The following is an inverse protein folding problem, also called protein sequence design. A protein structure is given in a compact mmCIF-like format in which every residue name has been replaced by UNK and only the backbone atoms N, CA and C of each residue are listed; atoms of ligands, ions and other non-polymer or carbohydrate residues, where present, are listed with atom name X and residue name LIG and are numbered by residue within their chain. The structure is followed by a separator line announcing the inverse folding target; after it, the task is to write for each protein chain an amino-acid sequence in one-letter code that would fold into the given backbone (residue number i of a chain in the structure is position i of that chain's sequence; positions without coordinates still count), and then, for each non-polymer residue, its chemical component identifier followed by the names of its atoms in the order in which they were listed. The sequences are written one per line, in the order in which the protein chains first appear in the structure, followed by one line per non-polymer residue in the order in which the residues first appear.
data_IF_438004150266
#
_entry.id   IF_438004150266
#
_cell.length_a   1.000
_cell.length_b   1.000
_cell.length_c   1.000
_cell.angle_alpha   90.00
_cell.angle_beta   90.00
_cell.angle_gamma   90.00
#
_symmetry.space_group_name_H-M   'P 1'
#
loop_
_entity.id
_entity.type
_entity.pdbx_description
1 polymer ?
#
# COMPACT_ATOMS: atom_id res chain seq x y z
N UNK A 1 -13.13 0.55 -15.29
CA UNK A 1 -11.79 1.42 -15.48
C UNK A 1 -10.84 0.11 -15.45
N UNK A 2 -9.63 -0.21 -15.52
CA UNK A 2 -8.53 -0.80 -15.90
C UNK A 2 -8.02 -0.61 -14.56
N UNK A 3 -7.33 -1.71 -13.70
CA UNK A 3 -6.48 -1.50 -12.65
C UNK A 3 -5.17 -0.89 -13.13
N UNK A 4 -4.87 0.27 -11.57
CA UNK A 4 -3.72 0.91 -12.15
C UNK A 4 -2.29 -0.23 -11.76
N UNK A 5 -1.43 -0.30 -13.04
CA UNK A 5 -0.05 -0.88 -12.99
C UNK A 5 0.69 -0.30 -11.67
N UNK A 6 1.37 -0.85 -11.00
CA UNK A 6 2.85 -0.08 -9.94
C UNK A 6 3.83 0.18 -10.47
N UNK A 7 4.06 1.62 -10.28
CA UNK A 7 5.04 1.88 -10.81
C UNK A 7 6.36 1.47 -10.42
N UNK A 8 6.85 0.29 -10.85
CA UNK A 8 7.87 -0.31 -10.21
C UNK A 8 9.49 0.02 -10.54
N UNK A 9 9.31 1.01 -11.38
CA UNK A 9 10.63 1.56 -11.19
C UNK A 9 11.28 2.97 -9.90
N UNK A 10 10.20 3.00 -9.26
CA UNK A 10 10.10 4.02 -7.83
C UNK A 10 10.59 2.85 -6.66
N UNK A 11 10.97 1.74 -7.35
CA UNK A 11 11.00 0.32 -5.58
C UNK A 11 12.23 -0.41 -5.89
N UNK A 12 13.11 -0.24 -4.72
CA UNK A 12 14.88 -0.66 -5.14
C UNK A 12 14.70 -2.19 -5.30
N UNK A 13 13.90 -2.67 -4.14
CA UNK A 13 13.91 -3.99 -3.62
C UNK A 13 12.72 -4.49 -3.53
N UNK A 14 12.03 -5.22 -5.18
CA UNK A 14 10.51 -5.66 -4.59
C UNK A 14 10.88 -7.06 -5.47
N UNK A 15 10.12 -8.07 -5.66
CA UNK A 15 10.17 -8.86 -6.05
C UNK A 15 9.43 -9.37 -7.70
N UNK A 16 10.94 -9.24 -8.43
CA UNK A 16 10.65 -9.03 -9.68
C UNK A 16 9.88 -9.77 -10.88
N UNK A 17 9.26 -11.44 -9.68
CA UNK A 17 8.89 -12.10 -10.87
C UNK A 17 7.53 -12.37 -10.25
N UNK A 18 7.20 -11.44 -9.20
CA UNK A 18 5.99 -11.38 -8.72
C UNK A 18 4.67 -10.86 -9.60
N UNK A 19 3.58 -11.48 -9.26
CA UNK A 19 2.68 -11.71 -9.76
C UNK A 19 1.46 -10.31 -8.98
N UNK A 20 1.42 -9.59 -9.64
CA UNK A 20 0.54 -8.22 -8.65
C UNK A 20 -0.95 -8.15 -8.99
N UNK A 21 -1.54 -8.39 -7.92
CA UNK A 21 -2.61 -8.05 -7.66
C UNK A 21 -3.68 -7.06 -7.48
N UNK A 22 -4.13 -6.07 -8.11
CA UNK A 22 -4.39 -4.57 -7.15
C UNK A 22 -5.72 -4.84 -6.49
N UNK A 23 -5.19 -4.28 -5.30
CA UNK A 23 -6.73 -4.56 -4.18
C UNK A 23 -7.25 -3.24 -4.15
N UNK A 24 -7.09 -2.21 -4.12
CA UNK A 24 -7.79 -0.86 -3.35
C UNK A 24 -6.70 0.86 -3.80
N UNK A 25 -7.52 1.90 -4.74
CA UNK A 25 -7.18 2.90 -4.25
C UNK A 25 -7.74 3.48 -2.59
N UNK A 26 -7.19 4.02 -1.99
CA UNK A 26 -7.63 4.85 -0.55
C UNK A 26 -6.91 6.30 -0.31
N UNK A 27 -8.31 6.69 0.08
CA UNK A 27 -7.63 8.14 0.58
C UNK A 27 -7.70 7.69 2.12
N UNK A 28 -6.45 8.51 2.55
CA UNK A 28 -5.69 8.04 3.92
C UNK A 28 -6.78 9.21 5.16
N UNK A 29 -6.88 8.22 6.33
CA UNK A 29 -7.58 8.96 6.88
C UNK A 29 -6.52 9.23 8.44
N UNK A 30 -7.14 10.01 9.51
CA UNK A 30 -6.50 9.90 10.59
C UNK A 30 -5.96 8.95 11.53
N UNK A 31 -7.20 7.79 11.42
CA UNK A 31 -7.15 6.49 12.03
C UNK A 31 -6.05 5.80 11.32
N UNK A 32 -5.73 5.74 9.80
CA UNK A 32 -4.71 5.40 8.84
C UNK A 32 -3.40 5.57 9.56
N UNK A 33 -2.93 6.51 9.63
CA UNK A 33 -2.05 6.92 10.10
C UNK A 33 -1.61 6.99 11.16
N UNK A 34 -2.45 7.02 12.32
CA UNK A 34 -2.08 6.63 13.95
C UNK A 34 -2.38 5.33 14.57
N UNK A 35 -3.19 4.90 14.10
CA UNK A 35 -3.86 3.25 14.16
C UNK A 35 -3.49 2.01 13.64
N UNK A 36 -2.99 2.46 12.26
CA UNK A 36 -2.76 1.16 11.30
C UNK A 36 -3.65 1.58 9.92
N UNK A 37 -3.16 0.93 9.23
CA UNK A 37 -3.64 1.30 7.71
C UNK A 37 -4.85 -0.12 7.51
N UNK A 38 -6.42 0.44 7.41
CA UNK A 38 -7.52 0.01 7.32
C UNK A 38 -7.83 -1.08 5.32
N UNK A 39 -7.41 -1.92 5.67
CA UNK A 39 -7.93 -2.30 4.33
C UNK A 39 -9.23 -2.32 3.87
N UNK A 40 -9.80 -1.94 2.64
CA UNK A 40 -10.41 -1.82 2.74
C UNK A 40 -11.11 -2.71 0.86
N UNK A 41 -12.19 -3.19 0.66
CA UNK A 41 -12.62 -3.56 -0.66
C UNK A 41 -12.73 -5.15 -0.62
N UNK A 42 -13.24 -5.26 -1.77
CA UNK A 42 -13.62 -6.93 -1.96
C UNK A 42 -12.29 -7.61 -1.90
N UNK A 43 -11.42 -7.18 -2.90
CA UNK A 43 -10.59 -7.95 -3.24
C UNK A 43 -9.28 -8.01 -2.17
N UNK A 44 -9.13 -6.92 -1.03
CA UNK A 44 -8.56 -7.39 0.04
C UNK A 44 -8.97 -8.48 0.80
N UNK A 45 -10.23 -8.54 0.57
CA UNK A 45 -10.78 -9.90 1.16
C UNK A 45 -10.11 -11.05 0.51
N UNK A 46 -10.32 -11.44 -0.94
CA UNK A 46 -10.60 -12.69 -1.73
C UNK A 46 -8.62 -12.71 -1.63
N UNK A 47 -7.72 -11.73 -1.56
CA UNK A 47 -6.48 -12.18 -1.86
C UNK A 47 -5.67 -12.40 -0.60
N UNK A 48 -6.26 -11.70 0.32
CA UNK A 48 -5.45 -11.46 1.85
C UNK A 48 -6.34 -12.40 3.27
N UNK A 49 -6.85 -13.00 2.52
CA UNK A 49 -8.15 -13.91 3.42
C UNK A 49 -7.37 -14.73 4.62
N UNK A 50 -6.06 -15.85 4.33
CA UNK A 50 -5.46 -16.03 5.16
C UNK A 50 -4.44 -15.51 6.01
N UNK A 51 -3.80 -14.71 5.52
CA UNK A 51 -3.49 -13.97 6.42
C UNK A 51 -3.48 -13.16 7.68
N UNK A 52 -5.36 -13.04 7.32
CA UNK A 52 -5.86 -12.30 8.25
C UNK A 52 -6.11 -13.10 9.73
N UNK A 53 -6.08 -14.77 9.42
CA UNK A 53 -6.68 -15.68 10.28
C UNK A 53 -5.38 -16.16 11.19
N UNK A 54 -4.08 -15.95 10.71
CA UNK A 54 -3.05 -16.13 11.23
C UNK A 54 -2.14 -15.34 11.86
N UNK A 55 -2.35 -13.77 12.10
CA UNK A 55 -1.55 -12.76 12.58
C UNK A 55 -0.85 -12.87 11.74
N UNK A 56 -0.61 -12.80 10.39
CA UNK A 56 0.97 -13.24 9.62
C UNK A 56 1.60 -11.97 9.41
N UNK A 57 2.98 -11.44 9.75
CA UNK A 57 4.07 -10.95 9.55
C UNK A 57 4.01 -10.91 8.10
N UNK A 58 4.08 -9.83 6.80
CA UNK A 58 4.46 -9.66 5.32
C UNK A 58 5.59 -8.73 5.23
N UNK A 59 5.88 -8.41 4.33
CA UNK A 59 6.54 -7.60 3.65
C UNK A 59 6.22 -6.89 3.14
N UNK A 60 6.18 -5.33 3.28
CA UNK A 60 5.35 -4.29 2.45
C UNK A 60 6.19 -3.29 1.60
N UNK A 61 6.16 -3.14 0.73
CA UNK A 61 7.17 -2.76 -0.30
C UNK A 61 6.27 -1.16 -0.73
N UNK A 62 7.42 -0.18 -0.74
CA UNK A 62 6.76 1.44 -1.30
C UNK A 62 8.06 2.02 -1.61
N UNK A 63 7.69 3.03 -2.12
CA UNK A 63 9.55 3.62 -2.83
C UNK A 63 10.31 4.25 -2.10
N UNK A 64 9.82 4.95 -0.75
CA UNK A 64 10.36 5.18 0.28
C UNK A 64 10.95 3.75 1.45
N UNK A 65 10.64 2.44 0.93
CA UNK A 65 11.10 1.57 1.73
C UNK A 65 10.73 0.41 1.43
N UNK A 66 12.06 -0.35 1.37
CA UNK A 66 12.02 -1.57 0.45
C UNK A 66 12.15 -2.54 1.10
N UNK A 67 11.73 -2.82 2.36
CA UNK A 67 11.60 -4.24 3.20
C UNK A 67 11.08 -4.11 4.19
N UNK A 68 9.96 -3.06 5.00
CA UNK A 68 9.19 -3.02 6.01
C UNK A 68 8.34 -4.12 6.13
N UNK A 69 8.80 -5.03 7.70
CA UNK A 69 7.92 -5.94 7.85
C UNK A 69 6.62 -5.90 8.31
N UNK A 70 5.32 -5.99 8.35
CA UNK A 70 3.83 -5.41 8.54
C UNK A 70 3.40 -6.53 9.02
N UNK A 71 2.48 -6.77 9.92
CA UNK A 71 1.49 -7.85 10.44
C UNK A 71 -0.15 -7.26 10.69
N UNK A 72 -0.88 -8.13 10.28
CA UNK A 72 -1.99 -8.42 10.10
C UNK A 72 -2.84 -8.23 11.54
N UNK A 73 -3.62 -7.00 11.72
CA UNK A 73 -4.48 -6.98 13.31
C UNK A 73 -5.89 -7.08 12.43
N UNK A 74 -6.95 -7.94 13.59
CA UNK A 74 -7.84 -7.86 13.48
C UNK A 74 -8.83 -6.52 14.42
N UNK A 75 -9.60 -5.51 13.98
CA UNK A 75 -10.26 -4.61 14.27
C UNK A 75 -11.68 -4.98 14.91
N UNK A 76 -11.92 -4.62 15.39
CA UNK A 76 -13.50 -4.76 16.12
C UNK A 76 -14.23 -6.32 15.62
N UNK A 77 -15.34 -6.69 15.94
CA UNK A 77 -16.25 -7.36 15.77
C UNK A 77 -16.58 -8.03 13.97
N UNK A 78 -16.74 -6.82 13.55
CA UNK A 78 -16.95 -7.20 12.24
C UNK A 78 -15.38 -7.36 11.05
N UNK A 79 -14.67 -7.94 11.61
CA UNK A 79 -13.32 -8.35 10.84
C UNK A 79 -12.75 -7.44 9.97
N UNK A 80 -12.61 -6.14 10.20
CA UNK A 80 -11.77 -5.34 9.97
C UNK A 80 -10.75 -5.25 9.71
N UNK A 81 -10.05 -5.32 8.87
CA UNK A 81 -8.35 -5.83 8.74
C UNK A 81 -7.58 -4.92 8.26
N UNK A 82 -6.90 -4.66 9.43
CA UNK A 82 -5.71 -3.39 9.28
C UNK A 82 -4.26 -4.15 9.52
N UNK A 83 -3.40 -3.29 8.70
CA UNK A 83 -2.07 -3.52 9.48
C UNK A 83 -1.86 -2.88 10.46
N UNK A 84 -0.99 -3.69 11.56
CA UNK A 84 -0.95 -2.89 12.41
C UNK A 84 -0.53 -1.97 12.37
N UNK A 85 -0.31 -0.83 13.47
CA UNK A 85 0.59 0.79 13.93
C UNK A 85 2.16 0.15 13.13
N UNK A 86 2.56 -0.85 13.87
CA UNK A 86 4.35 -1.05 14.04
C UNK A 86 4.52 -1.38 12.49
N UNK A 87 5.52 -0.85 11.80
CA UNK A 87 5.54 -1.29 10.43
C UNK A 87 5.25 -0.50 9.51
N UNK A 88 3.41 -0.13 9.60
CA UNK A 88 3.25 1.00 8.84
C UNK A 88 3.18 2.24 8.78
N UNK A 89 3.58 2.61 10.06
CA UNK A 89 3.65 3.78 10.58
C UNK A 89 4.95 4.32 9.98
N UNK A 90 6.61 3.27 9.98
CA UNK A 90 7.30 3.48 9.44
C UNK A 90 6.90 4.04 8.22
N UNK A 91 6.90 3.04 7.39
CA UNK A 91 6.55 3.37 5.85
C UNK A 91 5.64 4.51 5.72
N UNK A 92 4.38 5.11 6.47
CA UNK A 92 3.71 5.91 6.53
C UNK A 92 4.57 7.39 6.13
N UNK A 93 5.73 7.05 7.73
CA UNK A 93 6.38 8.54 7.99
C UNK A 93 7.67 8.73 6.58
N UNK A 94 8.16 7.61 6.28
CA UNK A 94 9.31 7.67 5.01
C UNK A 94 8.89 7.95 4.23
N UNK A 95 7.88 7.28 3.58
CA UNK A 95 7.03 8.04 2.19
C UNK A 95 6.42 9.49 2.46
N UNK A 96 6.23 10.02 3.75
CA UNK A 96 5.57 11.48 3.46
C UNK A 96 4.14 11.28 3.28
N UNK A 97 3.60 10.23 3.90
CA UNK A 97 2.08 10.40 3.81
C UNK A 97 1.49 11.26 5.02
N UNK A 98 0.68 11.67 4.62
CA UNK A 98 -0.69 12.35 5.17
C UNK A 98 -1.69 12.82 5.20
N UNK A 99 -2.49 13.28 6.12
CA UNK A 99 -3.88 12.63 5.92
C UNK A 99 -4.95 13.40 4.48
N UNK A 100 -5.26 13.05 3.70
CA UNK A 100 -6.15 13.01 2.39
C UNK A 100 -5.00 12.93 1.22
N UNK A 101 -3.89 12.25 1.48
CA UNK A 101 -2.89 11.40 0.25
C UNK A 101 -4.05 10.26 0.08
N UNK A 102 -3.81 10.15 -1.65
CA UNK A 102 -4.20 8.97 -1.85
C UNK A 102 -3.16 7.78 -1.65
N UNK A 103 -3.71 6.31 -1.96
CA UNK A 103 -2.42 5.79 -1.95
C UNK A 103 -3.11 3.98 -2.93
N UNK A 104 -2.58 3.78 -3.84
CA UNK A 104 -2.88 2.86 -4.35
C UNK A 104 -2.11 1.30 -3.36
N UNK A 105 -3.11 -0.04 -3.70
CA UNK A 105 -2.41 -1.07 -2.72
C UNK A 105 -2.34 -2.41 -3.27
N UNK A 106 -1.27 -2.81 -3.53
CA UNK A 106 -1.22 -4.41 -4.51
C UNK A 106 -0.73 -5.74 -3.62
N UNK A 107 -0.92 -6.96 -3.80
CA UNK A 107 -0.98 -7.73 -3.30
C UNK A 107 0.17 -8.31 -4.13
N UNK A 108 1.09 -8.94 -3.80
CA UNK A 108 2.55 -9.70 -4.73
C UNK A 108 2.75 -11.14 -4.24
N UNK A 109 2.70 -11.99 -5.00
CA UNK A 109 2.91 -13.38 -4.89
C UNK A 109 4.10 -13.14 -5.31
N UNK A 110 4.87 -14.23 -5.03
CA UNK A 110 6.20 -14.61 -5.24
C UNK A 110 6.94 -15.74 -5.11
N UNK A 111 8.06 -16.30 -5.56
CA UNK A 111 8.43 -17.46 -4.74
C UNK A 111 9.85 -16.94 -4.11
N UNK A 112 9.78 -17.12 -2.48
CA UNK A 112 11.50 -17.12 -1.95
C UNK A 112 11.27 -17.96 -1.30
N UNK A 113 12.89 -18.71 -1.12
CA UNK A 113 13.41 -20.05 -0.78
C UNK A 113 12.49 -21.23 -0.98
N UNK A 114 12.34 -21.29 -2.22
CA UNK A 114 11.16 -22.25 -2.99
C UNK A 114 9.85 -22.47 -1.92
N UNK A 115 9.19 -21.40 -1.57
CA UNK A 115 8.24 -21.42 -1.47
C UNK A 115 7.13 -20.10 -1.63
N UNK A 116 5.92 -20.21 -2.16
CA UNK A 116 5.12 -19.12 -2.22
C UNK A 116 5.09 -18.69 -1.51
N UNK A 117 5.78 -16.94 -0.86
CA UNK A 117 5.17 -15.99 -0.27
C UNK A 117 4.00 -14.63 -0.56
N UNK A 118 3.42 -14.38 0.04
CA UNK A 118 2.64 -13.17 0.09
C UNK A 118 3.00 -11.54 0.61
N UNK A 119 3.48 -10.75 -0.24
CA UNK A 119 3.76 -9.37 0.21
C UNK A 119 2.84 -8.39 0.06
N UNK A 120 3.44 -7.33 0.57
CA UNK A 120 2.23 -6.09 0.24
C UNK A 120 3.08 -5.25 -0.90
N UNK A 121 2.51 -3.93 -1.52
CA UNK A 121 2.94 -3.06 -2.17
C UNK A 121 2.04 -1.83 -1.90
N UNK A 122 2.63 -0.51 -1.65
CA UNK A 122 1.51 0.54 -1.42
C UNK A 122 2.65 1.76 -2.34
N UNK A 123 1.86 2.21 -3.02
CA UNK A 123 2.31 3.85 -4.32
C UNK A 123 1.43 5.17 -3.29
N UNK A 124 1.72 5.86 -3.33
CA UNK A 124 1.04 7.63 -3.25
C UNK A 124 0.66 8.00 -4.58
N UNK A 125 -0.45 8.49 -5.04
CA UNK A 125 -0.71 9.17 -6.19
C UNK A 125 0.04 10.70 -5.96
N UNK A 126 0.43 10.73 -7.32
CA UNK A 126 1.21 12.14 -7.59
C UNK A 126 0.18 12.86 -7.36
N UNK A 127 -0.07 14.05 -6.78
CA UNK A 127 -0.87 15.36 -7.35
C UNK A 127 -0.25 15.69 -7.99
N UNK A 128 -1.25 15.52 -9.71
CA UNK A 128 -0.67 16.29 -10.56
C UNK A 128 -0.97 18.14 -9.95
N UNK A 129 -0.26 18.61 -9.72
CA UNK A 129 0.25 19.67 -9.46
C UNK A 129 -0.06 20.74 -11.25
N UNK A 130 -1.21 20.92 -11.46
CA UNK A 130 -1.66 21.71 -11.90
C UNK A 130 -0.76 23.32 -11.73
N UNK A 131 0.30 23.18 -12.07
CA UNK A 131 1.24 24.63 -12.23
C UNK A 131 0.45 25.01 -13.18
N UNK A 132 -0.63 25.98 -13.24
CA UNK A 132 -0.80 27.10 -14.45
C UNK A 132 -0.08 28.19 -14.91
N UNK A 133 0.24 27.78 -16.25
CA UNK A 133 1.16 28.78 -16.79
C UNK A 133 0.39 29.55 -17.12
N UNK A 134 0.76 30.79 -15.98
CA UNK A 134 0.41 31.95 -16.42
C UNK A 134 1.72 32.54 -17.30
N UNK A 135 1.17 32.45 -18.64
CA UNK A 135 1.76 33.39 -19.44
C UNK A 135 1.26 34.90 -19.20
N UNK A 136 2.12 36.07 -18.91
CA UNK A 136 1.72 36.97 -18.76
C UNK A 136 2.04 37.67 -20.64
N UNK A 137 1.33 37.24 -21.39
CA UNK A 137 1.53 38.56 -22.38
C UNK A 137 0.52 39.48 -22.89
N UNK A 138 1.25 40.72 -22.12
CA UNK A 138 0.59 41.81 -22.31
C UNK A 138 1.66 42.15 -23.67
N UNK A 139 0.83 42.27 -24.77
CA UNK A 139 1.22 43.31 -25.35
C UNK A 139 0.09 44.49 -26.19
#
# INVERSE_FOLDING_TARGET
MADPEPRLNLIESYPKDGEFHYLFRKKLTHSDLMLGLILVGKRSREHLLDLKISSASVKLYSPASANTSVSFQRHGRESIVQLSKIGWTEIATRNGFVVDDEIDCWCVYHDEDGQRRTSLLVQGIEKVAISEIVSPNLC
#
